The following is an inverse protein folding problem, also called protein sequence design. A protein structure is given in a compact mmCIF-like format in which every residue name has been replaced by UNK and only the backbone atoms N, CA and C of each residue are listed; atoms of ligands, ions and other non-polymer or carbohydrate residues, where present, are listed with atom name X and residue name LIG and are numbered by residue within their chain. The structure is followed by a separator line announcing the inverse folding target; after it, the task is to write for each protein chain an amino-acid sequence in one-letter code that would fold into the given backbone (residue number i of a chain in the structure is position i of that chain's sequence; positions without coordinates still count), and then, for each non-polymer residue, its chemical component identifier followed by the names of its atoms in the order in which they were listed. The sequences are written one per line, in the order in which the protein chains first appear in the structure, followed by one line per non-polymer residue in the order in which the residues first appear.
data_IF_730461417136
#
_entry.id   IF_730461417136
#
_cell.length_a   1.000
_cell.length_b   1.000
_cell.length_c   1.000
_cell.angle_alpha   90.00
_cell.angle_beta   90.00
_cell.angle_gamma   90.00
#
_symmetry.space_group_name_H-M   'P 1'
#
loop_
_entity.id
_entity.type
_entity.pdbx_description
1 polymer ?
#
# COMPACT_ATOMS: atom_id res chain seq x y z
N UNK A 1 -4.81 28.26 11.44
CA UNK A 1 -4.26 28.70 10.45
C UNK A 1 -4.11 30.46 10.44
N UNK A 2 -5.31 31.14 10.57
CA UNK A 2 -5.53 32.28 10.39
C UNK A 2 -5.35 33.09 11.59
N UNK A 3 -5.39 32.82 12.72
CA UNK A 3 -4.78 33.31 14.31
C UNK A 3 -3.11 33.02 14.14
N UNK A 4 -2.40 32.75 13.30
CA UNK A 4 -1.23 32.16 13.38
C UNK A 4 -0.06 33.40 12.11
N UNK A 5 -1.20 33.73 11.61
CA UNK A 5 -0.56 34.67 10.44
C UNK A 5 0.17 33.50 9.32
N UNK A 6 -0.41 31.97 9.20
CA UNK A 6 -0.09 31.43 8.23
C UNK A 6 -1.03 30.84 7.17
N UNK A 7 -1.06 30.47 6.03
CA UNK A 7 -1.92 30.13 5.08
C UNK A 7 -2.66 28.34 5.47
N UNK A 8 -3.52 28.06 4.81
CA UNK A 8 -3.54 26.60 4.87
C UNK A 8 -2.61 25.60 4.59
N UNK A 9 -1.61 26.09 2.97
CA UNK A 9 -0.69 25.57 2.80
C UNK A 9 0.57 25.29 3.52
N UNK A 10 0.54 26.94 4.13
CA UNK A 10 1.85 26.71 5.45
C UNK A 10 1.82 25.54 6.27
N UNK A 11 0.56 25.37 6.84
CA UNK A 11 0.17 24.53 7.77
C UNK A 11 0.27 23.06 7.21
N UNK A 12 -0.14 22.80 6.10
CA UNK A 12 -0.13 21.65 5.52
C UNK A 12 1.18 21.18 5.53
N UNK A 13 2.42 22.02 5.46
CA UNK A 13 3.81 21.80 4.93
C UNK A 13 4.74 21.61 6.31
N UNK A 14 3.50 22.58 7.21
CA UNK A 14 4.40 22.10 8.74
C UNK A 14 3.94 20.66 9.16
N UNK A 15 3.05 20.06 8.60
CA UNK A 15 2.73 18.89 9.03
C UNK A 15 3.57 17.34 8.66
N UNK A 16 4.00 18.16 6.84
CA UNK A 16 4.47 17.13 6.03
C UNK A 16 6.34 17.29 6.82
N UNK A 17 6.44 18.13 7.08
CA UNK A 17 7.80 18.36 7.98
C UNK A 17 7.97 17.59 9.24
N UNK A 18 6.99 17.42 9.99
CA UNK A 18 6.87 17.06 11.41
C UNK A 18 6.85 15.70 11.64
N UNK A 19 5.67 15.23 10.84
CA UNK A 19 4.86 13.73 10.81
C UNK A 19 5.33 12.96 9.23
N UNK A 20 6.33 13.54 8.48
CA UNK A 20 6.90 12.91 7.06
C UNK A 20 5.53 13.26 6.04
N UNK A 21 5.81 13.15 4.92
CA UNK A 21 5.12 13.07 3.44
C UNK A 21 4.24 11.95 3.18
N UNK A 22 3.28 11.25 3.02
CA UNK A 22 3.01 10.37 2.82
C UNK A 22 2.33 10.61 1.23
N UNK A 23 2.28 9.59 -0.16
CA UNK A 23 1.69 9.77 -1.14
C UNK A 23 0.78 8.73 -1.50
N UNK A 24 -0.11 8.75 -1.62
CA UNK A 24 -1.28 7.42 -2.03
C UNK A 24 -1.50 7.25 -3.52
N UNK A 25 -1.50 6.07 -4.25
CA UNK A 25 -1.88 5.98 -5.32
C UNK A 25 -2.71 4.79 -5.07
N UNK A 26 -3.83 4.91 -6.29
CA UNK A 26 -4.73 3.81 -6.68
C UNK A 26 -4.80 3.32 -7.34
N UNK A 27 -4.90 1.94 -8.05
CA UNK A 27 -4.54 0.77 -9.18
C UNK A 27 -5.37 -0.12 -9.51
N UNK A 28 -6.36 0.09 -10.44
CA UNK A 28 -7.56 -0.46 -10.72
C UNK A 28 -7.07 -1.53 -11.85
N UNK A 29 -7.03 -2.77 -11.75
CA UNK A 29 -6.69 -3.84 -13.05
C UNK A 29 -8.36 -4.17 -13.21
N UNK A 30 -9.19 -4.06 -14.37
CA UNK A 30 -9.69 -4.75 -15.17
C UNK A 30 -9.34 -5.96 -15.53
N UNK A 31 -10.26 -7.37 -15.34
CA UNK A 31 -10.28 -8.42 -16.67
C UNK A 31 -11.45 -8.63 -17.14
N UNK A 32 -11.33 -8.24 -18.35
CA UNK A 32 -12.88 -8.39 -19.34
C UNK A 32 -12.89 -9.39 -19.56
N UNK A 33 -14.12 -9.87 -20.16
CA UNK A 33 -14.84 -11.67 -20.04
C UNK A 33 -15.37 -12.20 -18.54
N UNK A 34 -15.82 -13.50 -19.49
CA UNK A 34 -16.35 -14.55 -18.54
C UNK A 34 -14.98 -15.28 -17.50
N UNK A 35 -13.87 -15.10 -18.01
CA UNK A 35 -12.98 -15.80 -16.86
C UNK A 35 -12.26 -14.31 -16.30
N UNK A 36 -12.68 -13.73 -16.41
CA UNK A 36 -11.70 -12.58 -15.58
C UNK A 36 -11.87 -12.25 -13.72
N UNK A 37 -13.33 -13.01 -13.71
CA UNK A 37 -12.69 -13.14 -12.31
C UNK A 37 -12.24 -14.20 -12.23
N UNK A 38 -12.17 -15.19 -12.34
CA UNK A 38 -11.72 -16.44 -11.83
C UNK A 38 -9.85 -15.99 -12.02
N UNK A 39 -9.66 -15.22 -13.24
CA UNK A 39 -8.00 -14.59 -13.24
C UNK A 39 -7.51 -14.13 -11.86
N UNK A 40 -8.61 -13.12 -11.66
CA UNK A 40 -8.56 -11.83 -10.14
C UNK A 40 -8.11 -13.46 -8.99
N UNK A 41 -9.09 -13.98 -8.93
CA UNK A 41 -8.93 -15.28 -7.72
C UNK A 41 -7.78 -16.06 -7.74
N UNK A 42 -7.16 -16.59 -8.63
CA UNK A 42 -6.03 -17.22 -8.87
C UNK A 42 -4.97 -16.09 -8.57
N UNK A 43 -5.13 -14.70 -9.41
CA UNK A 43 -3.91 -13.85 -8.58
C UNK A 43 -4.23 -13.51 -7.02
N UNK A 44 -5.20 -13.48 -6.11
CA UNK A 44 -4.95 -13.52 -4.97
C UNK A 44 -4.19 -14.59 -4.09
N UNK A 45 -4.65 -15.84 -5.08
CA UNK A 45 -4.25 -16.98 -4.31
C UNK A 45 -2.74 -17.19 -4.92
N UNK A 46 -2.19 -16.90 -5.89
CA UNK A 46 -0.96 -16.69 -6.15
C UNK A 46 -0.15 -16.02 -4.71
N UNK A 47 -0.80 -14.73 -4.67
CA UNK A 47 -0.09 -13.70 -4.08
C UNK A 47 -0.42 -14.53 -2.39
N UNK A 48 -1.35 -15.34 -2.30
CA UNK A 48 -0.72 -16.02 -0.71
C UNK A 48 -0.33 -17.43 -0.82
N UNK A 49 -0.06 -17.19 -1.69
CA UNK A 49 1.25 -18.68 -1.91
C UNK A 49 2.40 -18.94 -1.86
N UNK A 50 2.49 -17.81 -2.67
CA UNK A 50 4.35 -16.69 -3.26
C UNK A 50 3.72 -15.35 -2.61
N UNK A 51 3.91 -15.09 -1.46
CA UNK A 51 4.02 -13.61 -0.93
C UNK A 51 5.35 -13.50 -0.95
N UNK A 52 5.29 -12.15 -1.85
CA UNK A 52 6.65 -10.88 -2.11
C UNK A 52 7.34 -10.96 -0.73
N UNK A 53 8.92 -11.51 -0.88
CA UNK A 53 9.61 -10.70 0.10
C UNK A 53 10.10 -9.62 -0.02
N UNK A 54 10.59 -9.17 -1.33
CA UNK A 54 10.57 -8.02 -1.68
C UNK A 54 9.84 -7.02 -2.87
N UNK A 55 9.66 -5.66 -2.61
CA UNK A 55 8.59 -4.74 -3.54
C UNK A 55 9.46 -3.46 -3.35
N UNK A 56 9.83 -3.02 -4.71
CA UNK A 56 10.69 -1.87 -5.24
C UNK A 56 11.94 -1.84 -4.44
N UNK A 57 12.60 -3.48 -4.05
CA UNK A 57 13.89 -3.03 -4.07
C UNK A 57 13.97 -3.04 -2.06
N UNK A 58 12.85 -2.95 -1.72
CA UNK A 58 13.17 -3.40 -0.23
C UNK A 58 12.11 -4.69 0.10
N UNK A 59 12.92 -4.62 1.66
CA UNK A 59 12.47 -6.24 2.07
C UNK A 59 10.91 -5.66 2.29
N UNK A 60 9.78 -6.81 2.36
CA UNK A 60 8.60 -7.13 3.01
C UNK A 60 8.76 -7.76 4.59
N UNK A 61 8.41 -6.61 5.14
CA UNK A 61 9.02 -6.98 7.03
C UNK A 61 7.52 -7.37 7.87
N UNK A 62 6.46 -7.41 7.12
CA UNK A 62 5.07 -7.60 7.50
C UNK A 62 4.35 -7.92 6.06
N UNK A 63 3.52 -9.34 6.01
CA UNK A 63 2.03 -9.43 5.44
C UNK A 63 1.27 -9.47 6.36
N UNK A 64 0.36 -9.32 6.05
CA UNK A 64 -1.44 -9.35 6.75
C UNK A 64 -2.26 -10.10 5.75
N UNK A 65 -3.07 -11.01 5.78
CA UNK A 65 -4.16 -11.91 5.44
C UNK A 65 -5.53 -11.75 6.14
N UNK A 66 -6.43 -10.66 6.04
CA UNK A 66 -7.41 -10.71 6.22
C UNK A 66 -8.73 -11.77 5.97
N UNK A 67 -8.61 -12.49 5.11
CA UNK A 67 -9.23 -13.73 4.33
C UNK A 67 -8.52 -14.84 5.84
N UNK A 68 -7.24 -15.15 6.19
CA UNK A 68 -6.71 -16.51 7.18
C UNK A 68 -6.96 -15.75 8.11
N UNK A 69 -6.98 -14.44 8.48
CA UNK A 69 -7.22 -13.76 9.73
C UNK A 69 -5.74 -14.12 10.23
N UNK A 70 -4.16 -13.87 9.74
CA UNK A 70 -2.91 -13.65 10.04
C UNK A 70 -1.92 -12.64 9.27
N UNK A 71 -1.16 -12.31 10.12
CA UNK A 71 0.03 -11.88 10.05
C UNK A 71 1.63 -12.90 9.65
N UNK A 72 2.02 -12.05 8.76
CA UNK A 72 3.88 -12.91 8.42
C UNK A 72 4.35 -11.94 8.31
N UNK A 73 5.36 -12.21 9.36
CA UNK A 73 7.08 -11.43 9.70
C UNK A 73 8.00 -11.72 8.59
N UNK A 74 8.71 -10.97 8.43
CA UNK A 74 10.02 -11.34 7.78
C UNK A 74 10.76 -12.67 7.37
N UNK A 75 10.56 -13.39 8.15
CA UNK A 75 10.92 -14.58 8.58
C UNK A 75 10.36 -15.65 7.79
N UNK A 76 9.02 -15.42 7.74
CA UNK A 76 7.44 -16.44 6.92
C UNK A 76 7.18 -16.40 8.76
N UNK A 77 7.05 -16.02 9.99
CA UNK A 77 6.39 -16.46 11.38
C UNK A 77 5.37 -16.05 11.19
N UNK A 78 4.20 -17.01 11.69
CA UNK A 78 2.55 -16.75 11.36
C UNK A 78 2.50 -16.60 12.87
N UNK A 79 1.23 -15.49 13.04
CA UNK A 79 1.08 -15.04 13.81
C UNK A 79 -0.16 -14.36 13.34
N UNK A 80 -1.82 -14.68 14.80
CA UNK A 80 -3.06 -14.51 14.59
C UNK A 80 -3.07 -12.93 14.33
N UNK A 81 -3.85 -12.33 13.42
CA UNK A 81 -4.44 -11.33 13.47
C UNK A 81 -5.43 -10.81 14.70
N UNK A 82 -5.10 -9.94 15.67
CA UNK A 82 -5.44 -9.20 16.60
C UNK A 82 -7.34 -9.39 16.43
N UNK A 83 -7.91 -9.82 16.70
CA UNK A 83 -9.64 -9.94 17.09
C UNK A 83 -10.18 -8.85 17.19
N UNK A 84 -9.77 -7.65 18.07
CA UNK A 84 -9.81 -6.13 18.22
C UNK A 84 -10.01 -5.14 17.31
N UNK A 85 -8.62 -5.65 16.27
CA UNK A 85 -8.95 -4.61 15.27
C UNK A 85 -9.32 -5.14 14.02
N UNK A 86 -9.66 -6.65 13.94
CA UNK A 86 -10.57 -7.10 12.41
C UNK A 86 -11.83 -8.15 13.25
N UNK A 87 -12.53 -7.72 13.40
CA UNK A 87 -13.25 -9.11 13.63
C UNK A 87 -14.55 -9.63 12.51
N UNK A 88 -14.23 -9.26 11.17
CA UNK A 88 -14.71 -9.77 10.24
C UNK A 88 -13.56 -10.41 9.09
N UNK A 89 -13.59 -11.55 8.51
CA UNK A 89 -12.64 -11.69 7.50
C UNK A 89 -12.90 -11.24 6.53
N UNK A 90 -11.81 -10.45 6.03
CA UNK A 90 -12.51 -10.37 4.23
C UNK A 90 -10.97 -10.67 3.54
N UNK A 91 -11.59 -10.44 1.62
CA UNK A 91 -10.64 -10.88 0.73
C UNK A 91 -9.59 -9.33 0.52
N UNK A 92 -8.62 -9.32 1.79
CA UNK A 92 -7.97 -8.39 1.86
C UNK A 92 -6.15 -9.02 2.38
N UNK A 93 -4.88 -8.40 1.12
CA UNK A 93 -3.66 -8.69 1.70
C UNK A 93 -3.19 -7.39 1.68
N UNK A 94 -2.34 -7.08 2.89
CA UNK A 94 -1.40 -6.19 2.56
C UNK A 94 0.09 -6.22 3.04
N UNK A 95 0.96 -5.71 2.29
CA UNK A 95 2.32 -5.82 2.44
C UNK A 95 3.06 -4.56 3.01
N UNK A 96 3.88 -4.69 3.89
CA UNK A 96 4.47 -3.29 4.63
C UNK A 96 6.04 -3.73 4.53
N UNK A 97 6.58 -2.63 4.03
CA UNK A 97 8.01 -3.04 3.38
C UNK A 97 8.99 -2.19 4.44
N UNK A 98 10.43 -2.53 5.02
CA UNK A 98 11.21 -2.06 5.37
C UNK A 98 11.63 -0.01 5.60
N UNK A 99 11.16 -0.01 4.11
CA UNK A 99 11.05 1.94 4.05
C UNK A 99 9.70 2.72 3.93
N UNK A 100 8.95 1.65 4.69
CA UNK A 100 7.57 2.56 5.09
C UNK A 100 6.37 2.33 3.98
N UNK A 101 7.10 1.70 3.01
CA UNK A 101 5.66 1.49 1.92
C UNK A 101 4.90 0.47 2.07
N UNK A 102 3.04 0.68 2.05
CA UNK A 102 2.51 -0.20 2.27
C UNK A 102 1.87 -0.21 1.19
N UNK A 103 1.22 -1.41 0.62
CA UNK A 103 0.68 -1.73 -0.38
C UNK A 103 -0.61 -2.74 -0.17
N UNK A 104 -2.18 -2.87 -0.41
CA UNK A 104 -3.05 -2.87 -0.04
C UNK A 104 -4.18 -3.39 -1.38
N UNK A 105 -4.12 -5.36 -1.01
CA UNK A 105 -4.66 -5.99 -2.54
C UNK A 105 -6.22 -6.24 -2.00
N UNK A 106 -7.31 -5.54 -3.10
CA UNK A 106 -8.75 -5.94 -2.62
C UNK A 106 -9.39 -6.28 -3.81
N UNK A 107 -9.66 -7.42 -4.51
CA UNK A 107 -10.65 -7.72 -5.79
C UNK A 107 -11.83 -7.00 -5.23
N UNK A 108 -12.71 -6.93 -6.21
CA UNK A 108 -14.31 -6.35 -6.28
C UNK A 108 -15.05 -7.16 -5.92
N UNK A 109 -15.83 -7.41 -5.31
CA UNK A 109 -16.86 -7.99 -4.98
C UNK A 109 -17.73 -8.42 -6.05
N UNK A 110 -17.79 -7.58 -7.00
CA UNK A 110 -19.33 -7.25 -8.11
C UNK A 110 -18.98 -7.30 -9.41
N UNK A 111 -17.46 -7.06 -9.76
CA UNK A 111 -16.75 -6.57 -10.87
C UNK A 111 -16.12 -7.22 -11.12
N UNK A 112 -15.31 -7.89 -12.38
CA UNK A 112 -13.75 -8.51 -12.90
C UNK A 112 -12.96 -7.42 -12.49
N UNK A 113 -12.61 -6.67 -11.92
CA UNK A 113 -11.75 -5.85 -11.49
C UNK A 113 -10.76 -6.41 -9.79
N UNK A 114 -9.44 -5.72 -9.81
CA UNK A 114 -8.74 -5.81 -8.98
C UNK A 114 -8.09 -4.21 -8.18
N UNK A 115 -7.99 -4.03 -7.19
CA UNK A 115 -7.63 -2.60 -6.89
C UNK A 115 -6.02 -2.86 -6.09
N UNK A 116 -5.55 -2.07 -6.16
CA UNK A 116 -4.22 -1.78 -5.02
C UNK A 116 -3.83 -0.31 -4.94
N UNK A 117 -3.89 -0.32 -3.65
CA UNK A 117 -3.93 1.02 -2.86
C UNK A 117 -2.74 0.85 -2.31
N UNK A 118 -1.47 2.01 -3.12
CA UNK A 118 -0.07 1.91 -2.82
C UNK A 118 -0.02 2.90 -1.82
N UNK A 119 1.07 3.11 -0.64
CA UNK A 119 1.37 4.41 0.01
C UNK A 119 2.51 4.17 0.05
N UNK A 120 2.94 5.33 -0.07
CA UNK A 120 4.50 5.40 -0.09
C UNK A 120 4.85 6.98 0.57
N UNK A 121 5.90 6.64 1.53
CA UNK A 121 6.68 6.98 2.38
C UNK A 121 7.64 8.06 2.33
N UNK A 122 7.42 9.85 1.89
CA UNK A 122 8.90 10.59 1.67
C UNK A 122 9.08 11.18 2.66
N UNK A 123 10.49 11.97 2.21
CA UNK A 123 10.58 12.71 3.51
C UNK A 123 11.38 14.21 2.53
N UNK A 124 11.12 14.91 3.44
CA UNK A 124 10.88 16.57 2.82
C UNK A 124 11.79 17.07 4.24
N UNK A 125 12.46 17.99 3.82
CA UNK A 125 13.52 18.78 5.08
C UNK A 125 12.95 19.96 4.95
N UNK A 126 12.52 20.45 3.62
CA UNK A 126 11.90 21.93 3.89
C UNK A 126 10.63 22.50 2.93
N UNK A 127 9.83 23.47 2.98
CA UNK A 127 8.59 23.47 2.07
C UNK A 127 8.61 23.63 0.65
N UNK A 128 10.02 24.10 0.47
CA UNK A 128 10.43 24.22 -1.17
C UNK A 128 11.05 23.17 -1.64
N UNK A 129 10.90 22.05 -0.93
CA UNK A 129 11.30 20.25 -1.46
C UNK A 129 10.34 19.44 -1.41
N UNK A 130 8.62 20.19 -1.53
CA UNK A 130 8.02 19.36 -1.75
C UNK A 130 7.74 18.77 -3.15
N UNK A 131 7.68 19.73 -3.79
CA UNK A 131 7.62 19.12 -5.70
C UNK A 131 9.00 17.46 -5.70
N UNK A 132 9.93 18.09 -4.80
CA UNK A 132 10.99 17.16 -5.26
C UNK A 132 10.32 15.97 -4.51
N UNK A 133 10.30 15.94 -3.44
CA UNK A 133 9.94 14.89 -2.51
C UNK A 133 8.56 14.09 -2.99
N UNK A 134 7.44 14.48 -3.61
CA UNK A 134 6.51 13.90 -4.38
C UNK A 134 6.67 13.17 -5.60
N UNK A 135 7.78 13.76 -6.19
CA UNK A 135 8.28 13.11 -7.29
C UNK A 135 8.84 12.15 -7.43
N UNK A 136 9.95 11.55 -5.91
CA UNK A 136 10.49 10.97 -5.19
C UNK A 136 9.74 9.69 -5.37
N UNK A 137 8.53 9.92 -4.62
CA UNK A 137 7.34 9.41 -4.18
C UNK A 137 6.93 8.79 -5.26
N UNK A 138 6.44 9.55 -6.35
CA UNK A 138 5.81 8.77 -7.50
C UNK A 138 6.46 8.10 -8.19
N UNK A 139 8.15 8.47 -8.66
CA UNK A 139 8.97 7.35 -8.85
C UNK A 139 8.69 5.89 -8.04
N UNK A 140 8.79 6.03 -6.76
CA UNK A 140 8.79 4.49 -5.95
C UNK A 140 7.63 3.70 -6.23
N UNK A 141 6.62 4.57 -6.70
CA UNK A 141 4.88 4.09 -6.92
C UNK A 141 5.05 3.38 -8.16
N UNK A 142 5.66 3.98 -9.23
CA UNK A 142 6.06 3.30 -10.46
C UNK A 142 6.65 1.97 -10.37
N UNK A 143 8.32 2.12 -9.82
CA UNK A 143 8.88 0.97 -8.96
C UNK A 143 7.97 -0.43 -8.47
N UNK A 144 7.19 0.20 -7.50
CA UNK A 144 6.21 -0.80 -6.95
C UNK A 144 5.62 -1.24 -7.86
N UNK A 145 4.64 -0.74 -8.78
CA UNK A 145 3.84 -1.15 -9.70
C UNK A 145 4.24 -2.44 -10.61
N UNK A 146 5.56 -1.65 -11.03
CA UNK A 146 6.20 -3.16 -11.48
C UNK A 146 6.85 -4.25 -11.27
N UNK A 147 6.96 -3.57 -9.45
CA UNK A 147 8.06 -5.08 -9.18
C UNK A 147 6.58 -6.07 -8.61
N UNK A 148 5.07 -5.61 -8.92
CA UNK A 148 4.07 -6.59 -8.46
C UNK A 148 3.56 -6.89 -10.25
N UNK A 149 3.75 -6.72 -11.21
CA UNK A 149 4.08 -7.22 -12.32
C UNK A 149 2.08 -6.34 -12.87
N UNK A 150 2.04 -4.66 -12.78
CA UNK A 150 1.05 -3.79 -12.69
C UNK A 150 1.38 -2.92 -13.96
#
# INVERSE_FOLDING_TARGET
AKDQGKTLYDVLMDIYLEYGLAVNKTINVVKPGKTGADEIKTMMQNFRSNRPTEIAGSQVVCTKDYEALKEYDANGTEKALDSNDFPEKSNVLQWYTADGTKVSVRPSGTEPKIKFYIEVKGHMECPKCYAGAVADCNEKIEAVQKSLGL
#
